data_IF_195022645018
#
_entry.id   IF_195022645018
#
_cell.length_a   1.000
_cell.length_b   1.000
_cell.length_c   1.000
_cell.angle_alpha   90.00
_cell.angle_beta   90.00
_cell.angle_gamma   90.00
#
_symmetry.space_group_name_H-M   'P 1'
#
loop_
_entity.id
_entity.type
_entity.pdbx_description
1 polymer ?
#
# COMPACT_ATOMS: atom_id res chain seq x y z
N UNK A 1 19.41 21.78 -4.02
CA UNK A 1 18.93 22.53 -2.85
C UNK A 1 17.70 23.29 -3.66
N UNK A 2 16.66 22.82 -3.88
CA UNK A 2 15.73 23.65 -4.96
C UNK A 2 14.56 24.06 -4.35
N UNK A 3 14.75 25.51 -4.41
CA UNK A 3 13.77 26.32 -3.71
C UNK A 3 12.20 26.61 -4.95
N UNK A 4 11.13 25.77 -4.81
CA UNK A 4 10.50 25.21 -5.57
C UNK A 4 9.21 26.33 -4.86
N UNK A 5 9.44 27.23 -4.25
CA UNK A 5 8.50 28.25 -4.33
C UNK A 5 9.19 29.68 -3.69
N UNK A 6 9.00 30.12 -4.77
CA UNK A 6 9.65 31.90 -5.07
C UNK A 6 8.34 32.29 -5.02
N UNK A 7 7.62 33.27 -3.90
CA UNK A 7 6.67 33.99 -3.97
C UNK A 7 6.99 35.33 -5.17
N UNK A 8 7.43 35.33 -5.86
CA UNK A 8 7.11 36.66 -6.96
C UNK A 8 5.70 36.57 -7.38
N UNK A 9 5.21 37.40 -6.74
CA UNK A 9 3.39 38.09 -7.05
C UNK A 9 3.76 38.81 -7.92
N UNK A 10 3.64 37.76 -9.54
CA UNK A 10 3.21 38.11 -10.55
C UNK A 10 1.31 37.36 -10.50
N UNK A 11 0.23 37.38 -9.86
CA UNK A 11 -0.86 37.29 -9.94
C UNK A 11 -1.26 36.96 -11.28
N UNK A 12 -0.93 36.51 -12.41
CA UNK A 12 -1.77 35.98 -13.47
C UNK A 12 -2.84 35.15 -13.00
N UNK A 13 -3.84 35.92 -12.53
CA UNK A 13 -5.08 35.27 -11.90
C UNK A 13 -5.09 34.09 -13.41
N UNK A 14 -5.17 32.81 -13.25
CA UNK A 14 -5.99 32.16 -13.83
C UNK A 14 -7.30 32.07 -13.60
N UNK A 15 -8.22 32.33 -14.64
CA UNK A 15 -9.84 32.38 -14.26
C UNK A 15 -9.94 30.97 -13.66
N UNK A 16 -10.54 31.03 -12.02
CA UNK A 16 -10.94 29.94 -11.51
C UNK A 16 -12.21 29.66 -11.98
N UNK A 17 -12.42 28.75 -12.89
CA UNK A 17 -13.43 28.35 -13.65
C UNK A 17 -14.16 26.90 -12.68
N UNK A 18 -15.49 27.05 -12.27
CA UNK A 18 -16.29 26.13 -11.51
C UNK A 18 -17.11 25.12 -12.58
N UNK A 19 -16.30 24.92 -14.12
CA UNK A 19 -16.91 24.05 -14.70
C UNK A 19 -16.35 22.98 -14.92
N UNK A 20 -17.30 21.42 -14.48
CA UNK A 20 -16.60 20.18 -14.56
C UNK A 20 -15.26 19.59 -15.74
N UNK A 21 -14.29 19.41 -15.23
CA UNK A 21 -13.53 19.47 -15.97
C UNK A 21 -12.81 18.03 -15.80
N UNK A 22 -13.01 16.99 -17.29
CA UNK A 22 -12.33 16.00 -17.03
C UNK A 22 -10.81 15.99 -16.80
N UNK A 23 -10.36 15.37 -15.59
CA UNK A 23 -9.23 15.27 -15.57
C UNK A 23 -8.50 13.88 -16.24
N UNK A 24 -7.73 13.74 -17.19
CA UNK A 24 -7.13 12.63 -17.78
C UNK A 24 -5.58 12.43 -17.67
N UNK A 25 -5.16 11.46 -16.78
CA UNK A 25 -3.88 11.11 -16.56
C UNK A 25 -3.16 9.51 -16.53
N UNK A 26 -1.93 9.36 -16.53
CA UNK A 26 -1.68 8.38 -16.91
C UNK A 26 -0.80 7.89 -15.25
N UNK A 27 -1.08 6.85 -14.46
CA UNK A 27 -0.88 6.09 -13.71
C UNK A 27 -0.96 5.11 -13.23
N UNK A 28 -0.01 4.68 -12.49
CA UNK A 28 0.44 3.22 -12.26
C UNK A 28 0.06 2.95 -10.47
N UNK A 29 -0.68 1.53 -10.08
CA UNK A 29 -1.00 1.44 -9.17
C UNK A 29 -0.40 -0.21 -8.73
N UNK A 30 -0.14 -0.33 -7.96
CA UNK A 30 -0.13 -1.32 -7.05
C UNK A 30 -0.78 -1.45 -5.50
N UNK A 31 -1.30 -2.14 -5.73
CA UNK A 31 -2.33 -2.42 -4.01
C UNK A 31 -1.54 -4.64 -3.63
N UNK A 32 -1.12 -4.47 -2.58
CA UNK A 32 -1.12 -5.20 -2.07
C UNK A 32 -1.24 -5.34 -0.69
N UNK A 33 -1.54 -6.87 -0.10
CA UNK A 33 -1.73 -6.80 1.22
C UNK A 33 -1.16 -7.82 1.90
N UNK A 34 -0.50 -7.86 3.06
CA UNK A 34 0.19 -8.49 3.68
C UNK A 34 -0.43 -9.41 5.05
N UNK A 35 -0.41 -10.85 5.41
CA UNK A 35 -0.56 -11.14 6.52
C UNK A 35 0.44 -12.25 6.84
N UNK A 36 -0.05 -12.60 8.43
CA UNK A 36 0.94 -13.44 8.88
C UNK A 36 -0.13 -15.19 9.39
N UNK A 37 0.98 -16.48 9.14
CA UNK A 37 0.54 -17.38 9.68
C UNK A 37 1.06 -18.06 10.08
N UNK A 38 0.86 -19.37 10.91
CA UNK A 38 1.29 -20.50 11.66
C UNK A 38 0.89 -21.33 11.49
N UNK A 39 1.39 -22.60 11.01
CA UNK A 39 0.62 -23.82 11.21
C UNK A 39 0.71 -24.73 12.47
N UNK A 40 -0.48 -24.46 13.33
CA UNK A 40 -1.33 -25.43 14.56
C UNK A 40 -0.95 -27.14 14.26
N UNK A 41 -0.72 -27.70 15.29
CA UNK A 41 -0.63 -28.63 16.17
C UNK A 41 -1.60 -29.30 14.86
N UNK A 42 -2.65 -29.63 14.63
CA UNK A 42 -3.44 -30.26 14.02
C UNK A 42 -3.50 -29.72 12.51
N UNK A 43 -2.47 -29.46 11.79
CA UNK A 43 -1.63 -28.58 10.67
C UNK A 43 -3.11 -27.83 9.50
N UNK A 44 -3.82 -26.96 10.62
CA UNK A 44 -4.29 -25.98 10.15
C UNK A 44 -3.59 -24.48 10.18
N UNK A 45 -3.42 -23.48 9.22
CA UNK A 45 -3.13 -22.38 8.88
C UNK A 45 -3.79 -21.57 9.94
N UNK A 46 -3.35 -20.88 10.98
CA UNK A 46 -3.91 -19.95 12.09
C UNK A 46 -2.84 -18.49 11.91
N UNK A 47 -3.61 -17.31 12.60
CA UNK A 47 -3.63 -16.24 12.44
C UNK A 47 -3.37 -15.35 14.22
N UNK A 48 -3.73 -16.48 14.88
CA UNK A 48 -3.94 -15.48 16.11
C UNK A 48 -2.69 -15.22 16.71
N UNK A 49 -2.02 -14.46 17.99
CA UNK A 49 -0.98 -14.54 18.39
C UNK A 49 -0.13 -13.53 17.10
N UNK A 50 -0.64 -13.48 16.04
CA UNK A 50 0.41 -12.93 15.25
C UNK A 50 -0.11 -11.65 14.59
N UNK A 51 1.26 -10.63 14.80
CA UNK A 51 0.97 -9.29 13.71
C UNK A 51 1.93 -8.93 12.89
N UNK A 52 1.36 -7.89 12.23
CA UNK A 52 2.10 -7.64 10.64
C UNK A 52 2.78 -6.45 11.36
N UNK A 53 4.19 -6.78 11.09
CA UNK A 53 5.32 -5.67 11.72
C UNK A 53 5.62 -4.38 11.17
N UNK A 54 5.71 -3.17 11.29
CA UNK A 54 5.83 -2.12 10.56
C UNK A 54 6.48 -2.22 9.61
N UNK A 55 8.21 -2.71 9.57
CA UNK A 55 9.22 -2.84 8.64
C UNK A 55 7.98 -3.40 7.49
N UNK A 56 7.08 -3.90 7.22
CA UNK A 56 6.50 -4.39 5.90
C UNK A 56 6.11 -3.81 5.00
N UNK A 57 6.55 -4.15 3.99
CA UNK A 57 6.68 -2.98 2.43
C UNK A 57 5.98 -4.09 1.40
N UNK A 58 6.15 -3.32 0.20
CA UNK A 58 5.74 -4.21 -1.16
C UNK A 58 6.62 -5.33 -1.54
N UNK A 59 8.14 -5.45 -0.67
CA UNK A 59 9.22 -6.86 -1.10
C UNK A 59 9.20 -7.36 -0.03
N UNK A 60 8.84 -7.80 1.17
CA UNK A 60 8.64 -8.19 2.51
C UNK A 60 7.58 -8.08 4.06
N UNK A 61 7.64 -9.21 4.22
CA UNK A 61 6.30 -9.21 5.46
C UNK A 61 6.82 -8.93 6.61
N UNK A 62 7.23 -8.43 7.53
CA UNK A 62 8.02 -8.63 8.67
C UNK A 62 6.41 -9.19 9.80
N UNK A 63 6.93 -10.61 10.43
CA UNK A 63 5.85 -11.13 11.12
C UNK A 63 6.32 -10.80 12.55
N UNK A 64 5.17 -10.35 13.50
CA UNK A 64 5.47 -10.53 14.64
C UNK A 64 5.04 -11.89 15.61
N UNK A 65 5.70 -12.96 16.40
CA UNK A 65 4.55 -13.69 16.69
C UNK A 65 4.91 -14.01 18.37
N UNK A 66 3.99 -14.34 19.16
CA UNK A 66 3.74 -15.07 20.75
C UNK A 66 3.82 -16.28 20.41
N UNK A 67 4.13 -17.18 19.28
CA UNK A 67 3.71 -18.49 19.23
C UNK A 67 5.43 -18.66 19.31
N UNK A 68 5.97 -20.08 19.83
CA UNK A 68 7.33 -20.48 19.84
C UNK A 68 6.62 -21.65 18.70
N UNK A 69 6.42 -21.72 17.33
CA UNK A 69 6.05 -22.68 16.43
C UNK A 69 7.05 -22.34 14.99
N UNK A 70 7.08 -23.47 14.05
CA UNK A 70 7.21 -22.70 12.50
C UNK A 70 6.36 -22.19 12.05
N UNK A 71 7.07 -20.37 11.37
CA UNK A 71 6.19 -19.59 10.89
C UNK A 71 6.84 -19.28 9.31
N UNK A 72 5.31 -19.28 8.73
CA UNK A 72 5.68 -18.63 7.41
C UNK A 72 5.34 -17.40 6.85
N UNK A 73 5.84 -16.36 6.39
CA UNK A 73 5.37 -15.42 6.10
C UNK A 73 4.69 -15.43 4.19
N UNK A 74 3.68 -14.60 3.61
CA UNK A 74 3.54 -14.70 2.48
C UNK A 74 3.07 -13.66 1.46
N UNK A 75 3.39 -12.98 0.67
CA UNK A 75 2.55 -11.90 -0.11
C UNK A 75 1.56 -12.52 -0.81
N UNK A 76 0.37 -11.55 -1.07
CA UNK A 76 -0.35 -11.84 -1.52
C UNK A 76 -0.59 -10.38 -3.04
N UNK A 77 -0.19 -11.19 -4.27
CA UNK A 77 -0.32 -10.50 -5.08
C UNK A 77 -1.89 -10.34 -5.46
N UNK A 78 -2.71 -9.60 -5.94
CA UNK A 78 -3.79 -9.45 -6.83
C UNK A 78 -3.36 -10.32 -8.08
N UNK A 79 -4.04 -11.19 -8.65
CA UNK A 79 -3.96 -11.06 -10.10
C UNK A 79 -4.76 -10.64 -10.97
N UNK A 80 -4.26 -9.12 -11.60
CA UNK A 80 -4.26 -8.23 -12.45
C UNK A 80 -5.00 -7.17 -12.03
N UNK A 81 -4.78 -5.73 -12.64
CA UNK A 81 -4.97 -4.44 -12.14
C UNK A 81 -6.82 -4.53 -12.16
N UNK A 82 -7.43 -3.87 -10.84
CA UNK A 82 -8.96 -3.83 -10.98
C UNK A 82 -9.22 -2.99 -12.26
N UNK A 83 -9.72 -3.29 -13.37
CA UNK A 83 -10.43 -2.19 -14.87
C UNK A 83 -11.31 -1.41 -13.96
N UNK A 84 -11.58 -0.55 -13.74
CA UNK A 84 -12.30 0.41 -13.40
C UNK A 84 -13.02 1.06 -14.69
N UNK A 85 -13.05 0.62 -15.98
CA UNK A 85 -13.42 1.22 -17.30
C UNK A 85 -14.95 1.30 -17.46
#
# INVERSE_FOLDING_TARGET
MNNYCSNNSSINTLPITDEPYDFTSNYELLIYTSGCYYLDESNNWKSDGLTVGPLTNMYETECLSTHLTTFAGGFIVLPAPINWS
#
